data_IF_661828300008
#
_entry.id   IF_661828300008
#
_cell.length_a   1.000
_cell.length_b   1.000
_cell.length_c   1.000
_cell.angle_alpha   90.00
_cell.angle_beta   90.00
_cell.angle_gamma   90.00
#
_symmetry.space_group_name_H-M   'P 1'
#
loop_
_entity.id
_entity.type
_entity.pdbx_description
1 polymer ?
#
# COMPACT_ATOMS: atom_id res chain seq x y z
N UNK A 1 5.65 -4.98 -37.80
CA UNK A 1 6.84 -5.28 -37.07
C UNK A 1 7.07 -3.72 -37.11
N UNK A 2 7.16 -3.22 -35.94
CA UNK A 2 7.75 -2.23 -35.47
C UNK A 2 8.96 -1.49 -34.67
N UNK A 3 9.56 -0.84 -36.07
CA UNK A 3 11.18 -1.05 -35.80
C UNK A 3 11.10 0.72 -35.50
N UNK A 4 11.12 1.13 -34.09
CA UNK A 4 11.25 2.61 -33.66
C UNK A 4 11.64 2.29 -31.95
N UNK A 5 12.92 2.39 -31.77
CA UNK A 5 14.04 3.41 -31.06
C UNK A 5 14.86 2.91 -31.34
N UNK A 6 15.78 3.32 -32.77
CA UNK A 6 16.88 3.77 -32.36
C UNK A 6 17.60 4.39 -32.28
N UNK A 7 18.42 5.18 -31.69
CA UNK A 7 19.09 7.08 -31.56
C UNK A 7 17.95 7.43 -30.54
N UNK A 8 18.42 7.29 -29.07
CA UNK A 8 18.33 8.08 -28.30
C UNK A 8 20.04 8.51 -27.94
N UNK A 9 20.40 9.47 -28.43
CA UNK A 9 21.54 10.30 -28.26
C UNK A 9 21.89 10.36 -26.71
N UNK A 10 23.10 9.97 -26.53
CA UNK A 10 23.71 9.96 -24.81
C UNK A 10 24.52 10.60 -24.75
N UNK A 11 24.87 11.37 -25.52
CA UNK A 11 25.79 12.56 -25.87
C UNK A 11 25.06 13.87 -24.90
N UNK A 12 26.14 14.48 -23.97
CA UNK A 12 26.13 15.62 -23.49
C UNK A 12 25.77 15.76 -22.33
N UNK A 13 25.18 15.33 -21.28
CA UNK A 13 25.62 15.82 -19.61
C UNK A 13 27.23 16.19 -18.96
N UNK A 14 28.61 16.50 -20.02
CA UNK A 14 29.56 16.56 -18.81
C UNK A 14 29.45 18.22 -18.76
N UNK A 15 29.89 18.64 -17.42
CA UNK A 15 30.35 19.59 -16.82
C UNK A 15 29.27 20.95 -16.76
N UNK A 16 29.06 21.40 -16.03
CA UNK A 16 29.91 22.56 -15.04
C UNK A 16 29.67 23.05 -13.60
N UNK A 17 30.69 23.10 -13.53
CA UNK A 17 30.71 23.13 -11.46
C UNK A 17 30.03 24.09 -10.70
N UNK A 18 29.72 24.27 -9.75
CA UNK A 18 29.96 25.00 -8.48
C UNK A 18 29.95 24.38 -7.33
N UNK A 19 31.46 24.39 -7.02
CA UNK A 19 32.58 24.29 -5.94
C UNK A 19 32.28 25.15 -4.78
N UNK A 20 31.40 24.27 -3.59
CA UNK A 20 31.53 24.61 -2.56
C UNK A 20 32.28 24.11 -1.63
N UNK A 21 33.41 24.54 -1.21
CA UNK A 21 34.48 23.92 -0.06
C UNK A 21 33.86 23.08 0.91
N UNK A 22 34.03 21.64 0.67
CA UNK A 22 34.17 21.02 2.03
C UNK A 22 35.15 19.82 1.95
N UNK A 23 35.92 20.67 2.78
CA UNK A 23 37.12 19.70 3.07
C UNK A 23 36.97 18.16 3.68
N UNK A 24 36.95 16.88 3.02
CA UNK A 24 36.66 16.14 3.61
C UNK A 24 37.73 15.28 2.75
N UNK A 25 39.01 14.97 3.58
CA UNK A 25 40.10 13.99 2.79
C UNK A 25 39.43 12.90 3.24
N UNK A 26 39.40 11.71 2.40
CA UNK A 26 39.29 10.21 2.58
C UNK A 26 37.69 9.69 2.54
N UNK A 27 37.00 10.19 2.27
CA UNK A 27 35.88 9.40 1.53
C UNK A 27 36.49 9.47 -0.34
N UNK A 28 36.88 8.76 -0.83
CA UNK A 28 37.13 7.77 -2.10
C UNK A 28 35.60 6.66 -2.08
N UNK A 29 34.51 7.65 -2.19
CA UNK A 29 33.38 7.53 -2.85
C UNK A 29 33.84 6.39 -4.19
N UNK A 30 34.25 4.94 -4.41
CA UNK A 30 34.38 4.27 -5.68
C UNK A 30 32.73 4.54 -6.20
N UNK A 31 32.66 5.49 -7.12
CA UNK A 31 31.67 5.13 -7.79
C UNK A 31 31.46 3.71 -8.49
N UNK A 32 30.25 3.09 -8.12
CA UNK A 32 30.01 2.02 -8.57
C UNK A 32 29.58 1.95 -10.11
N UNK A 33 30.90 2.27 -11.04
CA UNK A 33 30.30 1.96 -11.85
C UNK A 33 30.23 0.45 -12.72
N UNK A 34 28.90 0.13 -12.81
CA UNK A 34 28.51 -1.33 -12.69
C UNK A 34 28.54 -1.25 -14.45
N UNK A 35 29.41 -2.18 -15.27
CA UNK A 35 29.06 -1.82 -16.58
C UNK A 35 27.71 -2.39 -17.27
N UNK A 36 27.41 -1.97 -18.27
CA UNK A 36 25.86 -3.14 -19.24
C UNK A 36 26.07 -4.46 -19.14
N UNK A 37 27.34 -5.36 -19.46
CA UNK A 37 27.61 -6.51 -18.79
C UNK A 37 27.17 -7.13 -17.60
N UNK A 38 27.94 -6.65 -16.76
CA UNK A 38 27.33 -6.91 -15.44
C UNK A 38 26.12 -6.70 -14.93
N UNK A 39 25.27 -5.79 -15.29
CA UNK A 39 24.09 -4.97 -15.02
C UNK A 39 23.01 -6.56 -15.45
N UNK A 40 23.42 -6.71 -16.90
CA UNK A 40 21.97 -7.91 -17.90
C UNK A 40 22.88 -9.22 -16.99
N UNK A 41 24.11 -9.80 -16.49
CA UNK A 41 23.99 -10.97 -15.30
C UNK A 41 23.29 -11.11 -14.32
N UNK A 42 23.96 -9.26 -13.28
CA UNK A 42 23.28 -9.84 -12.46
C UNK A 42 21.63 -9.29 -12.46
N UNK A 43 20.46 -9.22 -13.84
CA UNK A 43 19.19 -9.39 -14.01
C UNK A 43 18.93 -10.84 -14.31
N UNK A 44 19.49 -11.65 -14.86
CA UNK A 44 18.96 -12.51 -15.35
C UNK A 44 19.02 -13.66 -14.02
N UNK A 45 20.77 -13.28 -13.50
CA UNK A 45 20.69 -13.99 -12.08
C UNK A 45 19.71 -13.66 -10.90
N UNK A 46 19.32 -12.23 -11.21
CA UNK A 46 17.93 -12.36 -10.42
C UNK A 46 16.28 -13.21 -10.78
N UNK A 47 16.71 -13.01 -11.73
CA UNK A 47 15.30 -13.83 -12.90
C UNK A 47 15.00 -14.75 -12.40
N UNK A 48 16.39 -15.45 -12.87
CA UNK A 48 16.23 -17.18 -12.44
C UNK A 48 16.32 -17.41 -10.81
N UNK A 49 16.53 -17.03 -10.08
CA UNK A 49 16.17 -16.75 -8.34
C UNK A 49 14.83 -16.72 -8.11
N UNK A 50 14.53 -15.67 -8.60
CA UNK A 50 12.80 -15.30 -8.63
C UNK A 50 12.17 -16.35 -8.83
N UNK A 51 12.35 -17.24 -10.34
CA UNK A 51 11.73 -18.15 -10.93
C UNK A 51 11.90 -19.83 -9.89
N UNK A 52 12.81 -19.45 -9.04
CA UNK A 52 12.70 -20.61 -8.77
C UNK A 52 12.16 -20.45 -7.10
N UNK A 53 12.53 -19.05 -6.70
CA UNK A 53 11.54 -18.72 -5.29
C UNK A 53 10.07 -19.39 -5.32
N UNK A 54 9.26 -18.68 -6.74
CA UNK A 54 8.08 -18.88 -7.21
C UNK A 54 7.62 -20.05 -7.35
N UNK A 55 8.70 -21.25 -8.22
CA UNK A 55 8.23 -22.39 -7.95
C UNK A 55 8.50 -23.15 -7.10
N UNK A 56 9.20 -23.13 -6.03
CA UNK A 56 9.34 -23.79 -4.61
C UNK A 56 8.02 -23.08 -3.55
N UNK A 57 7.35 -21.89 -4.14
CA UNK A 57 6.65 -21.35 -3.32
C UNK A 57 4.99 -22.13 -3.79
N UNK A 58 4.62 -22.52 -5.02
CA UNK A 58 3.80 -23.09 -5.92
C UNK A 58 3.86 -24.34 -5.58
N UNK A 59 4.91 -25.17 -5.21
CA UNK A 59 4.93 -26.32 -4.74
C UNK A 59 4.53 -26.71 -3.05
N UNK A 60 5.06 -25.87 -2.41
CA UNK A 60 4.65 -25.37 -0.64
C UNK A 60 2.96 -25.62 -0.32
N UNK A 61 2.21 -24.15 -1.14
CA UNK A 61 1.28 -23.43 -1.56
C UNK A 61 0.49 -25.31 -1.79
N UNK A 62 0.91 -26.24 -2.68
CA UNK A 62 0.24 -27.37 -3.63
C UNK A 62 0.18 -28.87 -2.38
N UNK A 63 0.83 -28.66 -1.56
CA UNK A 63 1.66 -29.88 -0.67
C UNK A 63 0.98 -29.48 0.49
N UNK A 64 0.56 -27.81 0.79
CA UNK A 64 -0.27 -27.18 2.30
C UNK A 64 -1.72 -27.44 2.03
N UNK A 65 -2.28 -27.96 0.57
CA UNK A 65 -3.41 -27.97 0.75
C UNK A 65 -4.24 -29.79 0.67
N UNK A 66 -3.48 -30.60 0.50
CA UNK A 66 -3.88 -31.56 1.32
C UNK A 66 -3.42 -32.00 2.40
N UNK A 67 -2.89 -31.75 3.35
CA UNK A 67 -2.65 -32.21 4.94
C UNK A 67 -3.67 -31.11 5.90
N UNK A 68 -4.13 -30.39 5.52
CA UNK A 68 -4.15 -29.43 7.00
C UNK A 68 -6.36 -29.04 6.91
N UNK A 69 -7.15 -30.28 6.86
CA UNK A 69 -8.52 -29.63 7.41
C UNK A 69 -8.26 -28.89 8.64
N UNK A 70 -7.38 -27.97 9.00
CA UNK A 70 -7.26 -27.40 10.73
C UNK A 70 -7.61 -26.01 9.24
N UNK A 71 -8.61 -25.11 9.93
CA UNK A 71 -8.36 -23.80 10.28
C UNK A 71 -7.55 -22.76 9.84
N UNK A 72 -6.61 -23.13 8.73
CA UNK A 72 -5.77 -21.45 8.54
C UNK A 72 -6.37 -20.88 8.48
N UNK A 73 -7.11 -19.82 9.74
CA UNK A 73 -7.77 -18.18 9.36
C UNK A 73 -6.74 -17.45 8.61
N UNK A 74 -7.41 -17.54 6.79
CA UNK A 74 -6.89 -16.64 5.72
C UNK A 74 -7.23 -16.01 6.09
N UNK A 75 -6.00 -14.39 6.52
CA UNK A 75 -6.30 -13.74 6.80
C UNK A 75 -6.43 -13.31 5.57
N UNK A 76 -7.40 -12.75 5.26
CA UNK A 76 -8.09 -11.78 3.81
C UNK A 76 -7.18 -10.65 3.54
N UNK A 77 -6.46 -10.72 2.24
CA UNK A 77 -5.30 -9.65 2.02
C UNK A 77 -6.12 -8.22 1.94
N UNK A 78 -7.27 -8.12 2.39
CA UNK A 78 -7.80 -6.99 2.90
C UNK A 78 -7.14 -6.03 4.21
N UNK A 79 -6.73 -6.73 4.94
CA UNK A 79 -6.55 -5.78 6.29
C UNK A 79 -4.84 -5.11 5.94
N UNK A 80 -4.59 -4.60 4.58
CA UNK A 80 -3.57 -3.65 4.77
C UNK A 80 -3.60 -2.15 5.33
N UNK A 81 -5.11 -1.96 6.16
CA UNK A 81 -5.54 -1.26 6.69
C UNK A 81 -4.70 -0.94 7.91
N UNK A 82 -4.99 -2.35 8.71
CA UNK A 82 -5.07 -2.81 9.82
C UNK A 82 -3.41 -2.94 10.38
N UNK A 83 -2.71 -2.57 9.08
CA UNK A 83 -0.79 -2.87 9.74
C UNK A 83 0.23 -1.54 9.37
N UNK A 84 -1.01 -0.37 9.12
CA UNK A 84 -0.53 1.14 9.02
C UNK A 84 -0.36 1.33 10.53
N UNK A 85 0.88 1.86 10.99
CA UNK A 85 1.52 2.48 12.26
C UNK A 85 0.47 3.96 12.29
N UNK A 86 -0.12 4.37 13.14
CA UNK A 86 -0.96 5.82 13.16
C UNK A 86 0.25 6.64 13.59
N UNK A 87 0.39 8.01 13.08
CA UNK A 87 0.87 8.97 13.14
C UNK A 87 0.72 9.26 14.61
N UNK A 88 0.01 9.16 15.36
CA UNK A 88 -0.49 9.39 17.02
C UNK A 88 0.53 8.88 17.57
N UNK A 89 0.84 7.24 17.53
CA UNK A 89 1.49 6.58 18.09
C UNK A 89 2.89 6.71 18.23
N UNK A 90 3.36 7.31 16.46
CA UNK A 90 4.73 7.67 16.28
C UNK A 90 5.24 8.91 17.51
N UNK A 91 4.50 9.87 16.97
CA UNK A 91 4.21 11.21 17.73
C UNK A 91 4.35 10.70 19.65
N UNK A 92 3.75 9.75 20.30
CA UNK A 92 3.66 9.74 21.23
C UNK A 92 5.22 9.22 22.21
N UNK A 93 5.55 7.82 21.35
CA UNK A 93 6.83 7.17 21.35
C UNK A 93 8.25 8.31 21.43
N UNK A 94 7.57 8.83 20.24
CA UNK A 94 8.92 9.93 20.02
C UNK A 94 8.86 11.18 21.31
N UNK A 95 7.65 11.35 21.84
CA UNK A 95 7.78 12.25 23.45
C UNK A 95 8.06 11.46 24.65
N UNK A 96 8.31 9.77 24.29
CA UNK A 96 8.80 8.97 25.44
C UNK A 96 10.02 8.81 25.35
N UNK A 97 10.56 9.62 24.20
CA UNK A 97 12.14 9.06 24.16
C UNK A 97 12.89 8.06 23.68
N UNK A 98 11.71 6.90 22.67
CA UNK A 98 11.52 6.05 22.43
C UNK A 98 12.07 6.33 20.91
N UNK A 99 13.43 5.58 20.34
CA UNK A 99 14.13 5.44 18.97
C UNK A 99 13.03 4.76 18.40
N UNK A 100 12.37 5.51 17.22
CA UNK A 100 11.36 5.24 15.58
C UNK A 100 12.44 3.71 15.39
N UNK A 101 12.85 3.09 15.02
CA UNK A 101 13.27 2.35 14.41
C UNK A 101 12.56 0.41 13.73
N UNK A 102 12.83 -0.25 12.76
CA UNK A 102 12.40 -1.13 12.22
C UNK A 102 12.08 -2.00 13.04
N UNK A 103 12.48 -2.29 14.71
CA UNK A 103 12.44 -3.05 15.58
C UNK A 103 11.67 -2.64 16.21
N UNK A 104 11.05 -1.18 16.74
CA UNK A 104 10.48 -1.09 17.11
C UNK A 104 8.88 -0.86 16.34
N UNK A 105 8.92 -0.80 15.33
CA UNK A 105 8.08 -0.79 14.12
C UNK A 105 7.35 -2.25 13.98
N UNK A 106 8.30 -3.60 14.27
CA UNK A 106 7.96 -4.72 14.27
C UNK A 106 7.33 -5.52 15.71
N UNK A 107 8.00 -4.54 16.82
CA UNK A 107 7.29 -4.85 18.24
C UNK A 107 6.14 -4.38 18.77
N UNK A 108 5.70 -3.08 17.67
CA UNK A 108 4.66 -2.60 18.00
C UNK A 108 3.47 -3.19 17.20
N UNK A 109 3.53 -3.75 16.09
CA UNK A 109 2.55 -4.56 14.44
C UNK A 109 2.66 -6.06 15.76
N UNK A 110 3.43 -6.57 15.79
CA UNK A 110 3.05 -7.65 16.82
C UNK A 110 2.41 -7.88 18.05
N UNK A 111 2.85 -6.69 19.05
CA UNK A 111 1.43 -6.56 20.24
C UNK A 111 0.17 -5.90 19.45
N UNK A 112 0.01 -5.30 18.28
CA UNK A 112 -1.37 -4.95 17.90
C UNK A 112 -1.56 -6.34 17.14
N UNK A 113 -1.13 -7.31 16.35
CA UNK A 113 -1.84 -8.49 16.26
C UNK A 113 -2.87 -9.41 17.24
N UNK A 114 -1.60 -9.33 18.36
CA UNK A 114 -1.90 -10.19 19.73
C UNK A 114 -3.62 -9.71 19.78
N UNK A 115 -3.63 -8.28 20.60
CA UNK A 115 -4.50 -7.85 20.58
C UNK A 115 -5.86 -7.63 20.03
N UNK A 116 -5.54 -7.76 18.71
CA UNK A 116 -6.69 -7.91 17.49
C UNK A 116 -7.25 -9.65 17.59
N UNK A 117 -6.20 -10.39 17.57
CA UNK A 117 -6.53 -12.46 17.77
C UNK A 117 -7.08 -11.86 18.76
N UNK A 118 -6.69 -11.19 20.15
CA UNK A 118 -7.57 -11.67 21.67
C UNK A 118 -8.89 -10.83 21.56
N UNK A 119 -9.03 -9.60 20.97
CA UNK A 119 -10.37 -9.35 20.68
C UNK A 119 -11.67 -9.94 20.00
N UNK A 120 -10.97 -10.69 18.97
CA UNK A 120 -11.55 -11.72 18.08
C UNK A 120 -12.14 -12.81 18.91
N UNK A 121 -10.79 -12.88 19.69
CA UNK A 121 -11.48 -14.62 20.29
C UNK A 121 -12.35 -14.41 21.21
N UNK A 122 -12.33 -13.13 21.80
CA UNK A 122 -13.51 -12.22 23.05
C UNK A 122 -14.91 -12.22 22.32
N UNK A 123 -14.82 -11.79 20.96
CA UNK A 123 -15.85 -11.61 20.14
C UNK A 123 -16.17 -12.90 19.89
N UNK A 124 -15.73 -13.80 19.58
CA UNK A 124 -16.46 -15.07 19.12
C UNK A 124 -17.22 -16.01 20.45
N UNK A 125 -16.44 -15.95 21.84
CA UNK A 125 -16.67 -16.57 22.56
C UNK A 125 -17.77 -16.11 23.46
N UNK A 126 -18.32 -14.60 23.25
CA UNK A 126 -19.68 -14.00 23.92
C UNK A 126 -20.91 -14.22 22.49
N UNK A 127 -20.73 -14.94 21.37
CA UNK A 127 -21.59 -15.13 20.57
C UNK A 127 -22.18 -13.87 20.06
N UNK A 128 -22.00 -12.86 20.15
CA UNK A 128 -22.52 -11.70 18.79
C UNK A 128 -20.92 -11.56 17.98
N UNK A 129 -21.19 -12.78 16.95
CA UNK A 129 -21.16 -12.79 15.52
C UNK A 129 -22.04 -11.94 14.57
N UNK A 130 -22.21 -10.92 15.30
CA UNK A 130 -22.65 -9.75 14.44
C UNK A 130 -21.88 -9.56 12.93
N UNK A 131 -21.93 -9.99 11.75
CA UNK A 131 -21.72 -9.86 10.58
C UNK A 131 -21.50 -8.34 10.55
N UNK A 132 -20.42 -7.74 11.08
CA UNK A 132 -20.10 -6.15 11.29
C UNK A 132 -20.05 -5.57 10.19
N UNK A 133 -19.56 -6.26 9.25
CA UNK A 133 -19.43 -5.42 7.76
C UNK A 133 -20.93 -4.30 7.44
N UNK A 134 -21.55 -4.23 8.67
CA UNK A 134 -22.39 -3.11 7.93
C UNK A 134 -22.59 -2.22 9.66
N UNK A 135 -21.55 -2.06 10.09
CA UNK A 135 -21.38 -0.79 10.89
C UNK A 135 -20.77 0.15 10.45
N UNK A 136 -20.71 0.95 9.08
CA UNK A 136 -21.15 1.72 8.59
C UNK A 136 -21.94 2.62 8.67
N UNK A 137 -22.21 3.65 9.30
CA UNK A 137 -23.38 4.16 10.40
C UNK A 137 -24.64 4.63 9.47
N UNK A 138 -25.31 3.35 9.55
CA UNK A 138 -26.47 3.88 8.23
C UNK A 138 -26.66 5.39 8.58
N UNK A 139 -26.82 6.56 7.40
CA UNK A 139 -27.20 8.28 7.43
C UNK A 139 -28.57 7.65 8.14
N UNK A 140 -28.84 8.85 8.83
CA UNK A 140 -30.10 9.35 9.28
C UNK A 140 -31.21 8.84 7.77
N UNK A 141 -32.14 8.29 7.91
CA UNK A 141 -33.25 8.40 6.81
C UNK A 141 -33.44 9.62 6.67
N UNK A 142 -33.72 10.04 5.21
CA UNK A 142 -33.53 11.38 4.61
C UNK A 142 -35.40 12.19 5.12
N UNK A 143 -35.31 13.32 5.28
CA UNK A 143 -36.43 13.66 5.85
C UNK A 143 -37.80 13.34 4.80
N UNK A 144 -39.32 13.29 5.21
CA UNK A 144 -39.80 12.50 4.91
C UNK A 144 -40.07 14.10 3.87
N UNK A 145 -40.83 13.65 2.37
CA UNK A 145 -40.64 14.72 1.19
C UNK A 145 -39.33 15.21 0.42
N UNK A 146 -38.20 14.69 0.93
CA UNK A 146 -36.68 15.20 0.49
C UNK A 146 -36.44 14.53 -0.42
N UNK A 147 -36.28 14.54 -1.85
CA UNK A 147 -36.24 14.28 -3.27
C UNK A 147 -34.79 14.43 -3.45
N UNK A 148 -33.96 13.31 -3.47
CA UNK A 148 -32.37 13.52 -4.44
C UNK A 148 -32.80 13.42 -5.42
N UNK A 149 -32.23 14.90 -6.10
CA UNK A 149 -31.81 14.74 -7.25
C UNK A 149 -30.18 14.86 -7.52
N UNK A 150 -29.88 13.76 -8.33
CA UNK A 150 -28.66 14.08 -8.90
C UNK A 150 -28.25 14.30 -10.27
N UNK A 151 -27.45 15.80 -10.29
CA UNK A 151 -27.08 16.40 -11.47
C UNK A 151 -26.19 15.26 -12.56
N UNK A 152 -25.35 14.65 -11.99
CA UNK A 152 -24.66 14.04 -12.84
C UNK A 152 -24.53 12.65 -13.07
N UNK A 153 -25.41 11.96 -12.56
CA UNK A 153 -25.57 10.34 -12.73
C UNK A 153 -25.83 10.14 -14.17
N UNK A 154 -26.58 10.88 -15.04
CA UNK A 154 -26.81 10.57 -16.00
C UNK A 154 -26.04 11.44 -16.87
N UNK A 155 -25.30 12.07 -16.73
CA UNK A 155 -24.11 13.24 -17.91
C UNK A 155 -23.10 12.18 -18.06
N UNK A 156 -22.56 12.53 -19.41
CA UNK A 156 -22.00 11.80 -20.00
C UNK A 156 -20.12 12.72 -19.47
N UNK A 157 -19.33 11.83 -19.09
CA UNK A 157 -17.94 12.19 -18.86
C UNK A 157 -17.48 13.51 -19.68
N UNK A 158 -17.30 13.24 -20.81
CA UNK A 158 -17.18 14.11 -21.40
C UNK A 158 -17.83 15.97 -21.61
N UNK A 159 -18.89 15.80 -20.75
CA UNK A 159 -19.91 16.90 -20.52
C UNK A 159 -19.57 17.42 -19.22
N UNK A 160 -18.40 17.22 -18.34
CA UNK A 160 -18.35 17.41 -17.07
C UNK A 160 -17.02 18.06 -17.17
N UNK A 161 -17.19 19.54 -16.77
CA UNK A 161 -16.36 20.71 -16.93
C UNK A 161 -15.73 20.81 -15.55
N UNK A 162 -14.08 21.06 -15.75
CA UNK A 162 -13.67 21.62 -14.39
C UNK A 162 -14.02 22.31 -13.48
N UNK A 163 -15.25 23.31 -14.20
CA UNK A 163 -15.66 23.91 -12.93
C UNK A 163 -17.16 23.42 -12.45
N UNK A 164 -17.28 22.09 -12.23
CA UNK A 164 -18.33 21.26 -12.18
C UNK A 164 -17.83 20.26 -11.34
N UNK A 165 -16.33 19.86 -11.10
CA UNK A 165 -15.81 19.39 -9.72
C UNK A 165 -16.16 19.38 -8.62
N UNK A 166 -16.54 20.70 -8.21
CA UNK A 166 -16.84 20.73 -6.27
C UNK A 166 -17.94 19.99 -6.71
N UNK A 167 -19.13 20.24 -7.52
CA UNK A 167 -20.65 20.12 -7.19
C UNK A 167 -20.59 18.44 -7.45
N UNK A 168 -19.77 17.77 -8.36
CA UNK A 168 -19.32 16.78 -8.48
C UNK A 168 -19.43 15.88 -7.33
N UNK A 169 -18.27 16.22 -6.27
CA UNK A 169 -17.32 15.69 -5.37
C UNK A 169 -18.51 15.67 -4.20
N UNK A 170 -20.06 16.36 -4.30
CA UNK A 170 -20.29 17.08 -3.14
C UNK A 170 -21.50 16.11 -3.29
N UNK A 171 -21.92 15.77 -4.85
CA UNK A 171 -22.85 15.12 -4.75
C UNK A 171 -22.64 13.54 -4.50
N UNK A 172 -20.82 13.03 -5.01
CA UNK A 172 -20.58 12.08 -4.94
C UNK A 172 -20.35 11.63 -2.85
N UNK A 173 -20.32 12.31 -2.14
CA UNK A 173 -19.72 12.57 -0.89
C UNK A 173 -21.32 12.18 -0.47
N UNK A 174 -22.18 12.43 -0.58
CA UNK A 174 -23.51 12.72 -0.02
C UNK A 174 -24.14 10.90 -0.73
N UNK A 175 -23.64 10.88 -1.91
CA UNK A 175 -23.88 8.94 -2.39
C UNK A 175 -23.30 7.78 -1.57
N UNK A 176 -22.10 8.42 -1.24
CA UNK A 176 -21.15 7.14 0.00
C UNK A 176 -21.88 7.32 1.30
N UNK A 177 -22.44 8.32 1.73
CA UNK A 177 -22.63 8.46 2.74
C UNK A 177 -24.15 8.34 3.15
N UNK A 178 -24.64 7.52 2.16
CA UNK A 178 -25.90 7.54 1.78
C UNK A 178 -26.06 5.59 1.82
N UNK A 179 -24.97 5.07 1.58
CA UNK A 179 -24.96 3.62 1.56
C UNK A 179 -25.11 3.16 3.58
#
# INVERSE_FOLDING_TARGET
>A
AVQFIKDLDFDEHSSDGHDDGFSSADLKVKGLTITPEEFREGLEKATAEFKEKIESAEAKAEAAKQQNGTAAVVLDDEDDGLFSIPPSVVREARLNGETIDANWADRWLDRRRAEVAKERAEKAENGEYTDDRSSVPKPPPLPPGFTRSYTFLSTKPEDIRMSDIPQLLHEYRMLIHAR
#
